data_IF_714691234691
#
_entry.id   IF_714691234691
#
_cell.length_a   1.000
_cell.length_b   1.000
_cell.length_c   1.000
_cell.angle_alpha   90.00
_cell.angle_beta   90.00
_cell.angle_gamma   90.00
#
_symmetry.space_group_name_H-M   'P 1'
#
loop_
_entity.id
_entity.type
_entity.pdbx_description
1 polymer ?
#
# COMPACT_ATOMS: atom_id res chain seq x y z
N UNK A 1 -9.63 -19.67 8.06
CA UNK A 1 -9.66 -20.28 6.75
C UNK A 1 -8.09 -20.25 6.85
N UNK A 2 -7.49 -21.41 6.26
CA UNK A 2 -6.06 -21.70 5.99
C UNK A 2 -5.47 -20.44 4.57
N UNK A 3 -5.74 -19.22 4.20
CA UNK A 3 -5.41 -18.21 3.57
C UNK A 3 -3.93 -18.71 3.43
N UNK A 4 -3.55 -17.90 2.21
CA UNK A 4 -2.30 -18.35 0.85
C UNK A 4 -1.83 -19.83 1.27
N UNK A 5 -2.11 -20.92 0.88
CA UNK A 5 -2.28 -21.99 1.11
C UNK A 5 -1.03 -22.63 -0.52
N UNK A 6 -1.90 -22.08 -1.19
CA UNK A 6 -1.26 -21.88 -2.69
C UNK A 6 -0.76 -23.08 -3.20
N UNK A 7 -1.65 -24.12 -2.70
CA UNK A 7 -1.56 -25.64 -2.95
C UNK A 7 -1.65 -26.14 -4.77
N UNK A 8 -2.35 -24.86 -5.33
CA UNK A 8 -2.90 -24.92 -6.58
C UNK A 8 -1.48 -24.08 -7.67
N UNK A 9 -0.49 -23.55 -6.99
CA UNK A 9 0.31 -23.10 -7.60
C UNK A 9 1.46 -23.79 -8.64
N UNK A 10 1.64 -23.52 -9.74
CA UNK A 10 2.63 -24.79 -10.46
C UNK A 10 3.67 -24.28 -10.41
N UNK A 11 4.13 -23.36 -9.67
CA UNK A 11 5.44 -22.67 -9.13
C UNK A 11 5.67 -23.18 -7.34
N UNK A 12 7.02 -23.38 -6.67
CA UNK A 12 6.85 -23.18 -5.21
C UNK A 12 7.07 -22.35 -4.78
N UNK A 13 6.00 -21.86 -3.82
CA UNK A 13 6.09 -20.25 -3.38
C UNK A 13 7.02 -20.37 -1.94
N UNK A 14 7.90 -19.71 -1.94
CA UNK A 14 8.52 -19.20 -0.57
C UNK A 14 7.82 -18.97 1.10
N UNK A 15 8.30 -19.83 1.66
CA UNK A 15 7.27 -20.09 3.02
C UNK A 15 7.41 -18.13 3.81
N UNK A 16 8.34 -17.56 3.70
CA UNK A 16 8.18 -16.56 4.12
C UNK A 16 7.24 -15.18 3.26
N UNK A 17 6.82 -15.80 2.30
CA UNK A 17 5.90 -14.94 1.49
C UNK A 17 4.55 -15.24 1.89
N UNK A 18 4.04 -16.77 2.36
CA UNK A 18 2.86 -16.92 2.66
C UNK A 18 2.76 -16.48 4.45
N UNK A 19 3.35 -16.24 4.97
CA UNK A 19 3.70 -16.00 6.60
C UNK A 19 3.80 -14.71 6.33
N UNK A 20 4.32 -13.71 5.47
CA UNK A 20 3.76 -12.14 5.61
C UNK A 20 2.22 -12.16 4.76
N UNK A 21 1.91 -12.84 4.03
CA UNK A 21 0.58 -12.52 3.66
C UNK A 21 -0.46 -12.90 4.38
N UNK A 22 -0.34 -14.34 4.87
CA UNK A 22 -1.38 -14.06 6.28
C UNK A 22 -1.21 -13.33 7.67
N UNK A 23 0.04 -13.06 7.66
CA UNK A 23 0.24 -12.07 8.62
C UNK A 23 -0.35 -10.55 8.63
N UNK A 24 0.01 -10.13 7.02
CA UNK A 24 -1.13 -9.09 6.48
C UNK A 24 -2.41 -9.19 6.52
N UNK A 25 -3.09 -10.50 6.26
CA UNK A 25 -4.65 -10.30 6.12
C UNK A 25 -4.81 -10.17 7.83
N UNK A 26 -4.65 -11.20 8.97
CA UNK A 26 -5.22 -10.61 9.78
C UNK A 26 -4.88 -9.43 10.22
N UNK A 27 -4.22 -8.39 9.90
CA UNK A 27 -3.68 -7.09 10.51
C UNK A 27 -4.79 -6.55 9.72
N UNK A 28 -5.16 -6.63 8.48
CA UNK A 28 -6.22 -6.62 7.54
C UNK A 28 -7.64 -6.49 8.37
N UNK A 29 -7.86 -7.43 8.81
CA UNK A 29 -8.84 -7.86 9.89
C UNK A 29 -9.16 -7.18 10.99
N UNK A 30 -7.96 -6.83 11.40
CA UNK A 30 -8.22 -6.02 12.89
C UNK A 30 -7.96 -4.73 12.60
N UNK A 31 -9.04 -3.70 13.33
CA UNK A 31 -8.87 -2.36 14.01
C UNK A 31 -7.29 -1.71 13.18
N UNK A 32 -7.44 -0.33 12.64
CA UNK A 32 -5.94 -0.02 12.67
C UNK A 32 -5.75 1.72 13.00
N UNK A 33 -5.17 2.44 12.50
CA UNK A 33 -5.02 3.29 13.57
C UNK A 33 -6.24 4.53 13.48
N UNK A 34 -6.97 4.41 11.70
CA UNK A 34 -7.84 5.59 11.69
C UNK A 34 -8.69 4.61 10.99
N UNK A 35 -8.81 3.54 10.66
CA UNK A 35 -10.18 2.79 9.82
C UNK A 35 -10.56 1.17 10.72
N UNK A 36 -11.56 0.96 10.71
CA UNK A 36 -12.10 -0.03 11.72
C UNK A 36 -11.35 -1.24 10.95
N UNK A 37 -11.46 -2.57 11.12
CA UNK A 37 -11.09 -3.89 10.71
C UNK A 37 -12.64 -3.48 9.72
N UNK A 38 -13.35 -3.39 9.69
CA UNK A 38 -14.49 -3.64 8.78
C UNK A 38 -14.09 -2.81 7.74
N UNK A 39 -13.80 -1.53 7.73
CA UNK A 39 -13.58 -0.48 6.74
C UNK A 39 -12.48 -0.54 5.89
N UNK A 40 -11.42 -1.17 6.77
CA UNK A 40 -10.03 -1.70 6.03
C UNK A 40 -10.06 -3.03 5.56
N UNK A 41 -11.10 -3.93 5.51
CA UNK A 41 -11.64 -4.88 4.53
C UNK A 41 -12.08 -4.57 3.41
N UNK A 42 -12.97 -3.42 3.75
CA UNK A 42 -13.87 -2.61 2.65
C UNK A 42 -12.77 -1.91 1.54
N UNK A 43 -12.18 -1.05 2.06
CA UNK A 43 -10.98 -0.52 1.43
C UNK A 43 -10.49 -1.58 0.29
N UNK A 44 -10.26 -2.76 1.10
CA UNK A 44 -9.33 -3.88 0.55
C UNK A 44 -10.05 -4.21 -0.54
N UNK A 45 -11.71 -4.51 -0.41
CA UNK A 45 -12.49 -4.62 -1.98
C UNK A 45 -12.67 -3.49 -2.70
N UNK A 46 -12.63 -2.27 -2.27
CA UNK A 46 -12.40 -0.66 -3.40
C UNK A 46 -11.35 -1.10 -4.44
N UNK A 47 -10.06 -1.38 -3.51
CA UNK A 47 -8.66 -1.88 -4.18
C UNK A 47 -8.92 -3.34 -6.13
N UNK A 48 -9.75 -4.18 -5.09
CA UNK A 48 -10.91 -4.96 -6.53
C UNK A 48 -11.33 -4.27 -7.54
N UNK A 49 -12.52 -3.22 -6.42
CA UNK A 49 -13.39 -2.86 -8.07
C UNK A 49 -12.71 -1.87 -8.60
N UNK A 50 -11.75 -1.29 -8.27
CA UNK A 50 -11.20 -0.19 -9.13
C UNK A 50 -10.28 -0.61 -10.35
N UNK A 51 -10.03 -1.68 -10.70
CA UNK A 51 -9.60 -2.64 -11.54
C UNK A 51 -10.50 -2.55 -12.41
N UNK A 52 -11.21 -2.69 -12.40
CA UNK A 52 -12.34 -2.69 -13.70
C UNK A 52 -13.57 -1.98 -13.50
N UNK A 53 -13.50 -0.47 -12.53
CA UNK A 53 -14.38 0.22 -12.84
C UNK A 53 -14.20 1.53 -14.29
N UNK A 54 -15.96 1.29 -14.92
CA UNK A 54 -15.70 1.95 -16.18
C UNK A 54 -15.31 3.83 -16.40
N UNK A 55 -16.12 3.96 -14.98
CA UNK A 55 -15.32 5.55 -15.14
C UNK A 55 -14.10 5.89 -14.42
N UNK A 56 -13.52 5.15 -13.94
CA UNK A 56 -11.68 5.04 -13.83
C UNK A 56 -11.00 5.08 -15.28
N UNK A 57 -12.05 3.83 -16.08
CA UNK A 57 -10.93 3.93 -17.17
C UNK A 57 -11.38 5.11 -18.02
N UNK A 58 -12.34 5.53 -17.89
CA UNK A 58 -13.10 6.38 -19.00
C UNK A 58 -11.99 8.08 -18.41
N UNK A 59 -12.14 8.02 -17.00
CA UNK A 59 -11.19 9.08 -16.10
C UNK A 59 -9.49 9.08 -17.25
N UNK A 60 -9.23 7.98 -16.63
CA UNK A 60 -7.69 7.64 -17.38
C UNK A 60 -7.54 8.38 -18.78
N UNK A 61 -8.10 8.64 -19.63
CA UNK A 61 -7.97 8.75 -20.97
C UNK A 61 -8.53 10.11 -21.10
N UNK A 62 -9.27 10.80 -20.26
CA UNK A 62 -9.37 12.19 -20.08
C UNK A 62 -8.19 13.55 -20.32
N UNK A 63 -7.62 14.39 -21.01
CA UNK A 63 -7.22 15.67 -20.54
C UNK A 63 -7.33 15.97 -19.23
N UNK A 64 -8.10 15.79 -18.88
CA UNK A 64 -8.69 16.69 -17.51
C UNK A 64 -9.09 15.79 -16.46
N UNK A 65 -8.91 14.75 -15.87
CA UNK A 65 -9.43 13.78 -15.20
C UNK A 65 -10.56 14.45 -14.18
N UNK A 66 -9.78 15.48 -13.25
CA UNK A 66 -10.44 16.26 -12.58
C UNK A 66 -11.62 16.66 -12.83
N UNK A 67 -11.78 17.44 -13.96
CA UNK A 67 -13.10 18.09 -14.88
C UNK A 67 -14.35 16.78 -15.05
N UNK A 68 -13.60 15.69 -15.12
CA UNK A 68 -14.52 14.44 -15.42
C UNK A 68 -15.49 13.96 -13.96
N UNK A 69 -16.89 13.96 -13.99
CA UNK A 69 -17.88 13.50 -13.40
C UNK A 69 -18.74 12.27 -13.50
N UNK A 70 -18.53 11.40 -12.73
CA UNK A 70 -18.76 10.44 -12.68
C UNK A 70 -19.03 9.54 -10.97
N UNK A 71 -19.89 8.47 -11.28
CA UNK A 71 -19.47 7.84 -10.21
C UNK A 71 -18.98 6.59 -9.99
N UNK A 72 -17.93 5.65 -9.12
CA UNK A 72 -17.53 4.65 -9.02
C UNK A 72 -17.95 3.09 -9.04
N UNK A 73 -17.90 2.17 -10.00
CA UNK A 73 -18.29 1.22 -9.70
C UNK A 73 -18.13 0.43 -8.20
N UNK A 74 -18.69 0.85 -7.28
CA UNK A 74 -18.30 0.72 -5.95
C UNK A 74 -19.43 -0.32 -5.56
N UNK A 75 -19.00 -0.96 -4.48
CA UNK A 75 -20.01 -2.18 -3.91
C UNK A 75 -19.95 -1.91 -2.11
N UNK A 76 -19.13 -1.12 -1.41
CA UNK A 76 -18.96 -0.82 -0.24
C UNK A 76 -19.44 0.20 0.22
N UNK A 77 -19.74 0.47 1.75
CA UNK A 77 -20.17 1.82 2.31
C UNK A 77 -19.44 2.88 2.88
N UNK A 78 -17.96 2.62 2.64
CA UNK A 78 -17.44 3.83 3.07
C UNK A 78 -17.09 4.99 2.41
N UNK A 79 -16.89 6.08 2.97
CA UNK A 79 -17.51 7.34 2.42
C UNK A 79 -16.75 7.49 1.21
N UNK A 80 -17.35 8.35 0.06
CA UNK A 80 -17.26 8.63 -1.10
C UNK A 80 -15.82 8.94 -1.56
N UNK A 81 -15.35 9.64 -0.79
CA UNK A 81 -13.70 10.12 -0.52
C UNK A 81 -12.88 9.15 -0.96
N UNK A 82 -13.02 8.52 0.20
CA UNK A 82 -12.34 7.36 0.68
C UNK A 82 -11.96 6.44 -0.95
N UNK A 83 -13.50 5.57 -1.26
CA UNK A 83 -13.71 5.10 -2.48
C UNK A 83 -13.06 5.63 -4.02
N UNK A 84 -13.14 7.04 -4.12
CA UNK A 84 -12.60 8.34 -5.20
C UNK A 84 -10.76 7.63 -4.86
N UNK A 85 -10.42 8.27 -3.64
CA UNK A 85 -9.24 7.67 -2.91
C UNK A 85 -8.73 6.40 -3.44
N UNK A 86 -8.76 5.79 -3.48
CA UNK A 86 -8.57 4.24 -3.40
C UNK A 86 -8.50 3.78 -5.13
N UNK A 87 -9.85 4.24 -5.58
CA UNK A 87 -9.78 4.37 -7.35
C UNK A 87 -8.69 5.01 -7.90
N UNK A 88 -8.86 6.11 -7.91
CA UNK A 88 -7.17 7.14 -7.81
C UNK A 88 -5.94 6.48 -7.47
N UNK A 89 -5.76 5.55 -6.64
CA UNK A 89 -4.48 5.51 -6.42
C UNK A 89 -4.16 3.80 -7.27
N UNK A 90 -4.86 3.07 -7.35
CA UNK A 90 -5.14 1.94 -8.02
C UNK A 90 -5.13 2.68 -9.68
N UNK A 91 -5.47 3.07 -10.36
CA UNK A 91 -6.16 3.34 -11.57
C UNK A 91 -4.84 4.69 -12.27
N UNK A 92 -4.56 5.87 -11.40
CA UNK A 92 -3.95 6.74 -12.21
C UNK A 92 -3.33 7.76 -11.12
N UNK A 93 -2.24 6.65 -10.25
CA UNK A 93 -1.87 7.28 -8.89
C UNK A 93 -0.64 8.38 -9.88
N UNK A 94 -0.46 8.49 -11.35
CA UNK A 94 0.64 9.55 -11.19
C UNK A 94 0.05 10.63 -12.03
N UNK A 95 -0.98 10.98 -11.47
CA UNK A 95 -2.10 12.02 -11.54
C UNK A 95 -2.40 12.79 -10.47
N UNK A 96 -2.04 12.28 -9.17
CA UNK A 96 -2.26 12.78 -8.22
C UNK A 96 -1.19 13.60 -7.51
N UNK A 97 -1.66 14.67 -7.80
CA UNK A 97 -1.25 16.25 -6.92
C UNK A 97 -1.63 16.56 -5.99
N UNK A 98 -0.56 17.59 -5.39
CA UNK A 98 -0.89 17.92 -3.85
C UNK A 98 -1.82 18.36 -3.61
N UNK A 99 -2.12 19.58 -4.69
CA UNK A 99 -3.71 19.66 -4.36
C UNK A 99 -4.53 19.11 -4.06
N UNK A 100 -5.44 18.31 -4.94
CA UNK A 100 -5.79 17.44 -4.35
C UNK A 100 -5.80 16.33 -3.00
N UNK A 101 -4.77 16.03 -2.47
CA UNK A 101 -4.48 16.01 -1.44
C UNK A 101 -4.91 16.64 -0.12
N UNK A 102 -4.30 17.80 -0.66
CA UNK A 102 -4.91 19.27 0.23
C UNK A 102 -6.63 19.41 0.46
N UNK A 103 -7.54 19.47 -0.82
CA UNK A 103 -8.71 19.28 -0.71
C UNK A 103 -9.54 17.96 -0.18
N UNK A 104 -8.56 16.83 -0.33
CA UNK A 104 -9.04 15.58 0.63
C UNK A 104 -8.80 15.99 2.65
N UNK A 105 -8.13 16.66 2.39
CA UNK A 105 -7.88 17.21 3.66
C UNK A 105 -8.84 18.39 4.29
N UNK A 106 -9.06 19.19 4.01
CA UNK A 106 -10.20 20.08 3.96
C UNK A 106 -11.53 19.74 3.28
N UNK A 107 -11.77 18.71 3.03
CA UNK A 107 -13.04 17.79 3.45
C UNK A 107 -13.16 16.47 4.54
N UNK A 108 -13.73 15.33 4.50
CA UNK A 108 -13.73 14.98 5.81
C UNK A 108 -12.95 13.68 5.26
N UNK A 109 -11.70 13.50 4.80
CA UNK A 109 -11.14 12.35 4.35
C UNK A 109 -9.63 13.04 5.37
N UNK A 110 -8.69 13.28 6.65
CA UNK A 110 -8.13 13.24 7.19
C UNK A 110 -6.53 12.77 6.38
N UNK A 111 -5.37 13.41 6.59
CA UNK A 111 -4.20 12.80 5.87
C UNK A 111 -3.70 11.59 6.60
N UNK A 112 -4.22 11.31 7.42
CA UNK A 112 -3.67 10.44 8.51
C UNK A 112 -4.64 9.13 8.01
N UNK A 113 -5.98 9.25 7.82
CA UNK A 113 -6.76 8.54 7.14
C UNK A 113 -6.56 8.04 6.01
N UNK A 114 -5.88 9.25 4.91
CA UNK A 114 -5.52 8.93 3.45
C UNK A 114 -4.29 7.66 3.28
N UNK A 115 -3.61 8.33 4.56
CA UNK A 115 -1.94 7.54 4.56
C UNK A 115 -2.54 5.95 4.86
N UNK A 116 -3.05 6.15 5.78
CA UNK A 116 -3.18 4.27 6.31
C UNK A 116 -4.24 3.85 5.14
N UNK A 117 -5.24 4.66 4.16
CA UNK A 117 -5.80 4.00 3.00
C UNK A 117 -4.72 3.64 2.12
N UNK A 118 -4.30 4.79 2.02
CA UNK A 118 -2.58 4.24 0.64
C UNK A 118 -1.97 3.22 1.41
N UNK A 119 -1.75 3.09 2.53
CA UNK A 119 -1.14 1.82 2.71
C UNK A 119 -1.30 0.32 2.59
N UNK A 120 -2.95 0.79 3.06
CA UNK A 120 -3.73 -0.76 2.94
C UNK A 120 -3.90 -1.11 1.06
N UNK A 121 -3.91 0.02 0.33
CA UNK A 121 -3.89 -0.29 -1.39
C UNK A 121 -3.13 -0.39 -1.83
N UNK A 122 -1.72 -0.30 -1.62
CA UNK A 122 -0.51 -0.70 -1.86
C UNK A 122 -0.04 -2.36 -1.80
N UNK A 123 -0.43 -2.33 -0.11
CA UNK A 123 -0.43 -3.98 0.43
C UNK A 123 -1.12 -5.08 -0.53
N UNK A 124 -2.64 -4.44 -0.23
CA UNK A 124 -3.56 -5.59 -1.14
C UNK A 124 -3.39 -5.79 -2.77
N UNK A 125 -3.12 -4.38 -3.54
CA UNK A 125 -2.95 -4.79 -4.57
C UNK A 125 -1.29 -5.51 -5.07
N UNK A 126 -0.93 -5.20 -3.99
CA UNK A 126 0.50 -5.86 -4.46
C UNK A 126 0.70 -7.64 -4.32
N UNK A 127 -0.05 -8.00 -3.27
CA UNK A 127 -0.80 -9.71 -2.80
C UNK A 127 -1.72 -9.92 -4.13
N UNK A 128 -2.04 -9.08 -4.68
CA UNK A 128 -3.73 -9.62 -5.63
C UNK A 128 -2.33 -9.67 -6.70
N UNK A 129 -1.85 -8.89 -7.13
CA UNK A 129 -1.17 -8.89 -8.31
C UNK A 129 0.09 -10.09 -8.78
N UNK A 130 0.64 -10.22 -7.41
CA UNK A 130 1.23 -11.63 -7.21
C UNK A 130 0.76 -12.77 -7.40
N UNK A 131 -0.56 -12.84 -6.76
CA UNK A 131 -1.49 -14.11 -7.14
C UNK A 131 -1.80 -14.04 -8.65
N UNK A 132 -2.36 -12.93 -9.22
CA UNK A 132 -2.88 -12.91 -11.01
C UNK A 132 -1.38 -13.38 -11.71
N UNK A 133 -0.15 -12.73 -11.42
CA UNK A 133 1.14 -13.15 -11.92
C UNK A 133 1.54 -14.45 -12.47
N UNK A 134 0.90 -15.42 -11.03
CA UNK A 134 0.66 -16.68 -11.37
C UNK A 134 -0.21 -17.84 -11.91
N UNK A 135 -1.01 -16.81 -12.44
CA UNK A 135 -2.87 -17.23 -12.89
C UNK A 135 -3.05 -17.78 -11.66
N UNK A 136 -3.41 -17.51 -10.60
CA UNK A 136 -3.96 -17.83 -9.13
C UNK A 136 -5.03 -17.15 -9.08
N UNK A 137 -6.07 -17.57 -8.96
CA UNK A 137 -7.40 -16.73 -8.25
C UNK A 137 -6.94 -15.91 -6.85
N UNK A 138 -7.63 -14.82 -6.62
CA UNK A 138 -7.31 -13.86 -5.40
C UNK A 138 -7.72 -14.63 -3.97
N UNK A 139 -7.29 -14.46 -3.13
CA UNK A 139 -7.56 -15.03 -2.49
C UNK A 139 -8.76 -14.24 -1.34
N UNK A 140 -9.25 -14.71 -0.56
CA UNK A 140 -10.69 -14.11 -0.04
C UNK A 140 -10.46 -13.32 0.97
N UNK A 141 -11.24 -12.06 0.96
CA UNK A 141 -10.96 -11.07 1.81
C UNK A 141 -10.89 -11.35 3.22
N UNK A 142 -10.17 -11.27 4.46
CA UNK A 142 -10.73 -12.04 5.57
C UNK A 142 -11.71 -10.89 6.41
N UNK A 143 -12.29 -11.64 7.29
CA UNK A 143 -13.85 -11.13 8.03
C UNK A 143 -12.97 -10.33 8.79
N UNK A 144 -13.93 -8.86 9.13
CA UNK A 144 -13.20 -8.00 9.43
C UNK A 144 -13.21 -8.12 11.59
N UNK A 145 -13.08 -7.95 12.39
CA UNK A 145 -13.07 -8.15 13.70
C UNK A 145 -13.09 -6.53 14.07
N UNK A 146 -13.63 -6.74 15.30
CA UNK A 146 -13.84 -5.90 16.41
C UNK A 146 -12.63 -4.92 16.81
N UNK A 147 -12.47 -3.62 17.23
CA UNK A 147 -11.37 -2.93 17.88
C UNK A 147 -11.83 -1.56 17.60
N UNK A 148 -10.66 -1.31 18.82
CA UNK A 148 -10.57 0.40 18.76
C UNK A 148 -9.38 0.79 17.87
N UNK A 149 -9.63 2.05 17.31
CA UNK A 149 -8.64 2.90 17.06
C UNK A 149 -8.15 3.93 17.31
N UNK A 150 -6.63 3.84 17.15
CA UNK A 150 -5.58 4.23 18.23
C UNK A 150 -5.46 6.10 17.82
N UNK A 151 -5.99 6.13 16.70
CA UNK A 151 -6.09 7.97 16.71
C UNK A 151 -4.31 8.20 16.33
N UNK A 152 -3.52 7.08 16.74
CA UNK A 152 -2.21 7.89 16.73
C UNK A 152 -1.83 8.41 15.62
N UNK A 153 -0.74 9.80 16.09
CA UNK A 153 0.08 10.25 15.06
C UNK A 153 1.26 10.83 15.59
N UNK A 154 2.33 10.51 14.90
CA UNK A 154 3.79 11.09 15.12
C UNK A 154 3.82 12.34 15.71
N UNK A 155 4.40 12.98 17.02
CA UNK A 155 4.00 13.94 17.47
C UNK A 155 5.32 14.39 16.76
N UNK A 156 6.90 13.86 15.80
CA UNK A 156 7.67 14.19 14.96
C UNK A 156 7.41 14.56 13.43
N UNK A 157 6.26 14.32 13.29
CA UNK A 157 5.81 14.33 11.84
C UNK A 157 5.75 15.95 11.88
N UNK A 158 6.27 16.01 10.58
CA UNK A 158 6.55 17.63 9.72
C UNK A 158 6.15 17.44 8.39
N UNK A 159 5.21 18.67 8.04
CA UNK A 159 5.74 19.14 6.27
C UNK A 159 6.98 19.18 6.05
N UNK A 160 6.87 18.46 4.35
CA UNK A 160 8.16 18.76 4.04
C UNK A 160 8.22 18.30 2.30
N UNK A 161 8.76 17.36 1.83
CA UNK A 161 9.19 17.04 0.44
C UNK A 161 7.79 16.45 0.08
N UNK A 162 6.89 15.66 0.72
CA UNK A 162 5.68 14.57 0.49
C UNK A 162 4.79 15.79 0.06
N UNK A 163 3.56 14.92 -0.01
CA UNK A 163 1.94 15.63 0.15
C UNK A 163 1.39 15.65 1.55
N UNK A 164 2.07 15.09 2.40
CA UNK A 164 1.56 14.56 3.67
C UNK A 164 2.79 15.02 4.55
N UNK A 165 2.35 15.08 5.51
CA UNK A 165 3.74 15.18 6.64
C UNK A 165 3.99 13.66 6.57
N UNK A 166 5.76 13.91 7.21
CA UNK A 166 6.03 12.93 7.29
C UNK A 166 7.13 12.71 8.57
N UNK A 167 7.54 11.67 9.43
CA UNK A 167 8.52 11.99 9.68
C UNK A 167 10.07 12.04 9.17
N UNK A 168 10.69 13.04 10.06
CA UNK A 168 11.62 13.54 9.45
C UNK A 168 13.24 12.36 9.74
N UNK A 169 14.38 12.36 8.87
CA UNK A 169 15.30 11.98 8.80
C UNK A 169 16.11 11.37 10.46
N UNK A 170 15.94 12.34 10.85
CA UNK A 170 15.85 11.97 12.88
C UNK A 170 14.72 12.19 13.71
N UNK A 171 13.47 11.58 13.14
CA UNK A 171 12.42 11.16 13.46
C UNK A 171 12.10 9.40 14.23
N UNK A 172 13.54 8.74 14.14
CA UNK A 172 13.68 7.40 15.37
C UNK A 172 13.80 8.01 16.48
N UNK A 173 12.62 8.54 17.12
CA UNK A 173 12.95 8.77 18.13
C UNK A 173 11.54 8.40 19.05
N UNK A 174 11.76 8.32 20.65
CA UNK A 174 10.38 8.17 21.28
C UNK A 174 9.48 6.86 20.77
N UNK A 175 8.36 6.69 20.55
CA UNK A 175 7.41 5.50 20.20
C UNK A 175 7.90 5.58 18.60
N UNK A 176 8.71 6.26 18.33
CA UNK A 176 9.12 5.64 16.39
C UNK A 176 10.77 5.25 16.81
N UNK A 177 11.26 5.04 17.48
CA UNK A 177 12.54 4.52 17.79
C UNK A 177 12.65 2.83 17.38
N UNK A 178 13.80 3.21 16.44
CA UNK A 178 14.37 1.86 15.69
C UNK A 178 13.03 1.56 14.08
N UNK A 179 12.48 2.78 13.92
CA UNK A 179 11.62 2.85 12.59
C UNK A 179 12.14 2.79 11.31
N UNK A 180 13.76 3.33 11.04
CA UNK A 180 14.30 3.24 10.09
C UNK A 180 15.39 1.75 10.52
N UNK A 181 14.96 1.06 9.30
CA UNK A 181 15.86 0.08 8.84
C UNK A 181 17.18 0.12 8.80
N UNK A 182 18.15 -0.44 9.18
CA UNK A 182 19.46 0.20 8.60
C UNK A 182 19.70 1.10 9.12
N UNK A 183 19.29 2.57 9.69
CA UNK A 183 19.63 3.79 9.99
C UNK A 183 18.69 4.40 8.48
N UNK A 184 18.13 4.02 7.45
CA UNK A 184 17.73 5.02 6.52
C UNK A 184 16.62 4.84 6.59
N UNK A 185 16.47 6.35 5.60
CA UNK A 185 15.19 6.99 5.89
C UNK A 185 15.07 7.82 4.43
N UNK A 186 14.80 7.41 3.33
CA UNK A 186 14.57 7.75 2.10
C UNK A 186 13.24 8.51 2.12
N UNK A 187 13.05 9.38 1.10
CA UNK A 187 11.31 10.05 0.94
C UNK A 187 10.62 8.79 0.82
N UNK A 188 10.82 7.68 -0.10
CA UNK A 188 9.86 6.70 -0.29
C UNK A 188 9.78 5.89 0.67
N UNK A 189 10.75 5.66 1.98
CA UNK A 189 10.42 4.70 2.93
C UNK A 189 9.53 6.04 4.30
N UNK A 190 9.60 7.04 4.13
CA UNK A 190 9.15 7.96 4.65
C UNK A 190 7.83 8.50 4.48
N UNK A 191 7.49 8.16 2.91
CA UNK A 191 5.99 8.38 2.47
C UNK A 191 4.76 7.39 3.67
N UNK A 192 5.02 6.97 4.16
CA UNK A 192 3.80 6.33 5.30
C UNK A 192 3.87 6.84 6.10
N UNK A 193 5.11 7.18 7.27
CA UNK A 193 5.39 7.29 8.01
C UNK A 193 4.40 8.39 9.17
N UNK A 194 3.47 8.83 8.32
CA UNK A 194 2.07 9.60 9.24
C UNK A 194 1.72 8.55 9.95
N UNK A 195 1.29 7.15 9.66
CA UNK A 195 0.90 6.07 10.08
C UNK A 195 1.33 5.27 10.16
N UNK A 196 2.34 4.97 11.13
CA UNK A 196 3.56 4.28 11.70
C UNK A 196 3.70 2.35 11.78
N UNK A 197 2.19 1.96 11.65
CA UNK A 197 2.12 0.83 11.46
C UNK A 197 1.42 0.85 10.32
N UNK A 198 1.34 1.46 9.12
CA UNK A 198 1.04 1.33 7.74
C UNK A 198 2.04 1.21 7.44
N UNK A 199 3.10 2.16 7.60
CA UNK A 199 4.76 2.13 7.50
C UNK A 199 5.78 0.50 8.24
N UNK A 200 5.11 -0.07 8.91
CA UNK A 200 5.32 -1.47 9.61
C UNK A 200 4.80 -2.14 8.63
N UNK A 201 3.77 -2.67 8.44
CA UNK A 201 2.80 -3.50 7.63
C UNK A 201 3.40 -3.44 5.98
N UNK A 202 3.59 -2.09 5.43
CA UNK A 202 4.23 -1.63 4.05
C UNK A 202 5.72 -2.91 4.13
N UNK A 203 6.72 -2.39 5.00
CA UNK A 203 7.99 -2.70 5.12
C UNK A 203 7.69 -4.75 5.44
N UNK A 204 6.90 -5.08 6.26
CA UNK A 204 7.12 -6.38 6.47
C UNK A 204 6.92 -7.41 4.56
N UNK A 205 5.66 -6.94 4.24
CA UNK A 205 5.75 -7.37 2.67
C UNK A 205 6.42 -6.91 2.06
N UNK A 206 7.30 -5.86 1.87
CA UNK A 206 7.99 -5.28 0.39
C UNK A 206 9.43 -6.08 0.81
N UNK A 207 9.53 -6.44 2.17
CA UNK A 207 11.02 -7.40 2.68
C UNK A 207 10.99 -8.52 1.68
N UNK A 208 9.62 -9.69 1.58
CA UNK A 208 9.66 -10.83 1.05
C UNK A 208 9.55 -10.75 -0.04
N UNK A 209 8.72 -9.42 -0.75
CA UNK A 209 8.20 -9.35 -2.01
C UNK A 209 9.60 -8.83 -3.11
N UNK A 210 10.19 -7.92 -2.19
CA UNK A 210 11.40 -7.26 -3.22
C UNK A 210 12.75 -7.64 -2.22
N UNK A 211 13.28 -6.75 -1.47
CA UNK A 211 14.42 -7.32 -0.34
C UNK A 211 14.72 -6.41 0.41
N UNK A 212 14.56 -6.94 1.47
CA UNK A 212 15.07 -5.94 2.68
C UNK A 212 15.75 -5.00 2.51
N UNK A 213 15.95 -3.53 3.15
CA UNK A 213 15.94 -2.45 2.82
C UNK A 213 17.11 -2.68 3.51
N UNK A 214 17.72 -3.27 4.54
CA UNK A 214 18.86 -3.27 5.18
C UNK A 214 19.83 -3.88 4.30
N UNK A 215 19.62 -4.77 3.14
CA UNK A 215 20.39 -5.66 1.74
C UNK A 215 19.96 -4.45 0.92
N UNK A 216 19.58 -3.52 0.62
CA UNK A 216 19.71 -2.82 -0.55
C UNK A 216 20.80 -2.29 -1.23
N UNK A 217 22.16 -1.91 0.16
CA UNK A 217 23.51 -1.66 -0.63
C UNK A 217 23.96 -2.86 -0.29
N UNK A 218 23.86 -3.90 -0.54
CA UNK A 218 24.65 -5.14 -0.54
C UNK A 218 24.37 -5.91 -1.89
N UNK A 219 25.28 -5.01 -3.31
CA UNK A 219 24.98 -6.11 -4.70
C UNK A 219 25.05 -7.31 -4.14
N UNK A 220 24.77 -8.03 -3.24
CA UNK A 220 25.56 -9.47 -3.18
C UNK A 220 24.17 -10.71 -3.60
N UNK A 221 23.96 -11.64 -4.23
CA UNK A 221 22.77 -12.69 -3.93
C UNK A 221 22.06 -12.57 -3.08
N UNK A 222 20.58 -12.21 -2.97
CA UNK A 222 19.65 -11.98 -1.79
C UNK A 222 19.46 -13.48 -1.47
N UNK A 223 19.68 -14.01 0.11
CA UNK A 223 19.32 -15.40 0.36
C UNK A 223 18.44 -15.53 0.16
N UNK A 224 18.24 -17.57 -0.36
CA UNK A 224 16.87 -17.48 -0.73
C UNK A 224 16.01 -17.21 -2.40
N UNK A 225 17.22 -16.51 -2.74
CA UNK A 225 16.58 -16.45 -4.04
C UNK A 225 17.56 -17.46 -5.24
N UNK A 226 16.95 -17.57 -6.52
CA UNK A 226 17.18 -18.04 -7.27
C UNK A 226 17.66 -17.70 -8.69
N UNK A 227 17.67 -15.92 -8.84
CA UNK A 227 17.63 -15.10 -9.55
C UNK A 227 18.71 -14.31 -8.66
N UNK A 228 19.65 -13.39 -9.54
CA UNK A 228 20.61 -12.68 -8.74
C UNK A 228 20.43 -11.32 -8.38
N UNK A 229 21.23 -10.48 -8.28
CA UNK A 229 20.87 -9.02 -7.82
C UNK A 229 20.43 -8.16 -8.65
N UNK A 230 21.80 -8.45 -10.16
CA UNK A 230 21.16 -7.52 -11.18
C UNK A 230 19.97 -7.78 -12.04
N UNK A 231 19.64 -9.08 -11.91
CA UNK A 231 17.88 -9.54 -12.26
C UNK A 231 17.22 -9.26 -11.28
N UNK A 232 16.60 -9.26 -10.20
CA UNK A 232 15.98 -8.32 -9.30
C UNK A 232 15.49 -6.89 -9.86
N UNK A 233 17.00 -6.14 -10.00
CA UNK A 233 17.10 -4.87 -9.96
C UNK A 233 16.20 -4.55 -12.02
N UNK A 234 16.97 -5.31 -12.74
CA UNK A 234 16.49 -4.83 -14.04
C UNK A 234 14.53 -5.47 -13.97
N UNK A 235 14.22 -6.53 -13.42
CA UNK A 235 12.70 -6.75 -13.00
C UNK A 235 12.30 -5.28 -12.37
N UNK A 236 12.40 -5.04 -11.41
CA UNK A 236 12.03 -3.81 -10.49
C UNK A 236 12.07 -2.79 -11.34
N UNK A 237 13.26 -2.59 -12.30
CA UNK A 237 12.76 -1.77 -13.12
C UNK A 237 12.26 -1.40 -14.11
N UNK A 238 11.65 -2.44 -14.41
CA UNK A 238 10.98 -3.20 -15.80
C UNK A 238 9.27 -2.87 -15.20
N UNK A 239 9.02 -2.71 -14.13
CA UNK A 239 8.12 -2.71 -13.24
C UNK A 239 7.96 -1.18 -13.13
N UNK A 240 8.63 -0.47 -12.44
CA UNK A 240 8.12 0.83 -12.52
C UNK A 240 8.34 1.81 -13.40
N UNK A 241 8.55 1.02 -14.97
CA UNK A 241 8.52 1.56 -16.14
C UNK A 241 7.38 1.71 -16.89
N UNK A 242 6.73 0.33 -16.94
CA UNK A 242 5.81 0.05 -16.79
C UNK A 242 4.48 0.82 -16.00
N UNK A 243 4.53 0.88 -15.14
CA UNK A 243 3.74 1.63 -14.25
C UNK A 243 4.24 3.47 -14.22
N UNK A 244 4.74 3.72 -15.13
CA UNK A 244 5.25 5.09 -15.11
C UNK A 244 5.48 5.95 -13.91
N UNK A 245 6.39 4.99 -12.91
CA UNK A 245 7.16 5.70 -11.83
C UNK A 245 7.93 6.45 -12.00
N UNK A 246 7.85 7.86 -11.59
CA UNK A 246 8.83 8.79 -11.47
C UNK A 246 9.95 8.84 -11.06
N UNK A 247 10.26 7.84 -9.67
CA UNK A 247 10.42 8.37 -8.40
C UNK A 247 11.86 7.23 -9.09
#
# INVERSE_FOLDING_TARGET
MNHFAYNESPYPIREEIRTAYRSYWQQLASAGSWWSGAERVAIAQEVRNATNCEFCSERKQELSPYALKGVHNSSTTIPELAIDAVHRIVTDQTRITKRWVEELAESDLSNEAYVELAGIVVAVFSIDEFNRALGLALETLPESESGELSHYRPQQAVEGTGFVAMLPVDGDTGNEAGIWPGGRSANVLRALTLVPNAFREWLALSAVQYIPIQDMVNMVQPEGRVIDRMQIELVAGRVSAINQCFY
#
